data_IF_099987792373
#
_entry.id   IF_099987792373
#
_cell.length_a   1.000
_cell.length_b   1.000
_cell.length_c   1.000
_cell.angle_alpha   90.00
_cell.angle_beta   90.00
_cell.angle_gamma   90.00
#
_symmetry.space_group_name_H-M   'P 1'
#
loop_
_entity.id
_entity.type
_entity.pdbx_description
1 polymer ?
#
# COMPACT_ATOMS: atom_id res chain seq x y z
N UNK A 1 -20.83 -59.83 1.23
CA UNK A 1 -22.06 -58.90 1.42
C UNK A 1 -21.86 -57.50 1.83
N UNK A 2 -20.92 -56.72 1.21
CA UNK A 2 -21.31 -55.20 0.89
C UNK A 2 -22.36 -54.77 1.71
N UNK A 3 -21.60 -53.27 2.20
CA UNK A 3 -21.65 -51.95 2.11
C UNK A 3 -20.89 -50.64 2.17
N UNK A 4 -20.56 -50.14 1.39
CA UNK A 4 -19.66 -49.29 1.22
C UNK A 4 -20.92 -48.62 1.76
N UNK A 5 -20.41 -47.14 2.86
CA UNK A 5 -21.02 -45.81 2.97
C UNK A 5 -20.36 -44.81 2.45
N UNK A 6 -20.33 -43.98 1.84
CA UNK A 6 -19.58 -43.05 0.60
C UNK A 6 -20.08 -41.76 1.89
N UNK A 7 -19.00 -41.04 1.27
CA UNK A 7 -18.97 -39.87 1.27
C UNK A 7 -19.26 -38.54 2.49
N UNK A 8 -18.51 -37.61 3.01
CA UNK A 8 -18.55 -36.43 3.15
C UNK A 8 -17.47 -35.79 3.16
N UNK A 9 -17.17 -34.78 2.28
CA UNK A 9 -15.40 -33.97 1.94
C UNK A 9 -15.38 -33.09 3.68
N UNK A 10 -14.81 -32.79 4.47
CA UNK A 10 -14.68 -31.79 5.03
C UNK A 10 -13.36 -30.83 4.27
N UNK A 11 -13.93 -29.78 3.54
CA UNK A 11 -13.21 -28.29 3.20
C UNK A 11 -13.00 -27.80 4.28
N UNK A 12 -11.91 -27.95 4.87
CA UNK A 12 -11.38 -26.84 6.30
C UNK A 12 -10.80 -25.49 5.22
N UNK A 13 -12.27 -24.36 4.90
CA UNK A 13 -11.62 -23.22 5.51
C UNK A 13 -11.05 -22.64 6.15
N UNK A 14 -9.62 -22.59 5.90
CA UNK A 14 -8.98 -21.94 6.79
C UNK A 14 -9.20 -20.67 6.67
N UNK A 15 -10.12 -20.11 7.44
CA UNK A 15 -10.39 -19.02 7.30
C UNK A 15 -9.09 -17.94 8.20
N UNK A 16 -8.83 -17.09 6.91
CA UNK A 16 -7.77 -16.45 7.02
C UNK A 16 -8.38 -15.40 7.47
N UNK A 17 -8.18 -14.74 8.70
CA UNK A 17 -8.51 -13.88 9.86
C UNK A 17 -7.83 -12.89 9.40
N UNK A 18 -7.82 -12.01 8.68
CA UNK A 18 -7.53 -10.71 8.30
C UNK A 18 -6.63 -9.81 9.75
N UNK A 19 -5.72 -9.92 10.63
CA UNK A 19 -6.01 -9.60 11.90
C UNK A 19 -5.72 -7.77 11.72
N UNK A 20 -6.71 -7.03 11.33
CA UNK A 20 -6.94 -5.81 11.54
C UNK A 20 -6.58 -5.20 12.73
N UNK A 21 -5.33 -5.04 12.61
CA UNK A 21 -3.86 -4.40 13.39
C UNK A 21 -4.98 -3.21 13.65
N UNK A 22 -5.40 -2.60 14.50
CA UNK A 22 -5.91 -1.50 14.77
C UNK A 22 -4.83 -0.04 15.06
N UNK A 23 -4.36 0.39 14.37
CA UNK A 23 -3.26 1.45 14.28
C UNK A 23 -3.51 2.28 16.13
N UNK A 24 -3.16 2.30 16.63
CA UNK A 24 -3.39 3.41 17.82
C UNK A 24 -2.33 4.40 17.58
N UNK A 25 -2.89 4.97 16.41
CA UNK A 25 -2.55 6.40 16.35
C UNK A 25 -2.90 7.94 16.55
N UNK A 26 -4.11 7.68 17.74
CA UNK A 26 -5.31 8.92 18.06
C UNK A 26 -4.17 9.97 18.66
N UNK A 27 -3.75 10.97 18.56
CA UNK A 27 -3.16 12.20 18.48
C UNK A 27 -4.57 13.14 17.94
N UNK A 28 -4.49 14.26 18.71
CA UNK A 28 -5.39 15.20 18.52
C UNK A 28 -5.16 15.67 17.03
N UNK A 29 -5.68 15.11 15.79
CA UNK A 29 -5.94 15.75 14.38
C UNK A 29 -5.32 16.81 14.27
N UNK A 30 -5.50 17.21 12.68
CA UNK A 30 -4.81 18.72 12.56
C UNK A 30 -6.22 19.32 12.51
N UNK A 31 -6.08 20.33 13.16
CA UNK A 31 -7.43 21.28 13.72
C UNK A 31 -7.72 22.11 12.50
N UNK A 32 -8.01 22.08 11.20
CA UNK A 32 -8.55 22.63 10.08
C UNK A 32 -9.10 22.04 9.63
N UNK A 33 -10.18 23.09 9.18
CA UNK A 33 -11.19 22.43 8.95
C UNK A 33 -10.93 22.04 6.90
N UNK A 34 -12.01 21.16 6.33
CA UNK A 34 -13.21 20.70 6.15
C UNK A 34 -13.39 19.07 5.40
N UNK A 35 -13.46 18.35 5.97
CA UNK A 35 -13.32 16.51 5.10
C UNK A 35 -11.87 16.29 4.27
N UNK A 36 -10.79 16.01 5.14
CA UNK A 36 -9.88 15.55 4.41
C UNK A 36 -9.72 14.10 4.10
N UNK A 37 -9.44 14.35 3.14
CA UNK A 37 -9.02 12.40 2.18
C UNK A 37 -7.98 12.23 2.93
N UNK A 38 -7.54 10.59 3.47
CA UNK A 38 -7.11 10.07 4.31
C UNK A 38 -6.45 8.53 3.87
N UNK A 39 -5.15 8.11 3.60
CA UNK A 39 -5.35 6.48 3.88
C UNK A 39 -5.99 5.50 4.64
N UNK A 40 -6.63 4.80 4.65
CA UNK A 40 -7.37 4.18 5.68
C UNK A 40 -6.40 2.98 5.87
N UNK A 41 -6.20 2.51 4.99
CA UNK A 41 -4.93 0.51 5.00
C UNK A 41 -4.23 0.49 3.80
N UNK A 42 -2.99 -0.30 3.91
CA UNK A 42 -2.38 -0.99 3.35
C UNK A 42 -2.32 -2.16 3.03
N UNK A 43 -2.61 -3.55 2.13
CA UNK A 43 -2.44 -4.73 2.21
C UNK A 43 -1.60 -4.69 1.42
N UNK A 44 -0.27 -5.73 1.34
CA UNK A 44 0.37 -6.33 2.91
C UNK A 44 0.20 -5.33 3.93
N UNK A 45 0.00 -5.28 5.24
CA UNK A 45 0.28 -4.32 6.15
C UNK A 45 1.97 -4.02 5.90
N UNK A 46 2.81 -2.50 6.67
CA UNK A 46 4.12 -2.46 6.26
C UNK A 46 4.48 -3.51 7.59
N UNK A 47 5.69 -3.97 7.20
CA UNK A 47 6.49 -5.16 8.01
C UNK A 47 5.71 -6.10 8.06
N UNK A 48 4.87 -6.49 7.09
CA UNK A 48 4.26 -8.02 7.30
C UNK A 48 5.63 -9.13 6.58
N UNK A 49 5.45 -10.05 7.39
CA UNK A 49 6.41 -11.34 6.71
C UNK A 49 5.90 -12.47 6.39
N UNK A 50 6.80 -13.76 5.26
CA UNK A 50 5.46 -14.77 4.81
C UNK A 50 4.52 -14.39 3.86
N UNK A 51 4.13 -13.51 3.32
CA UNK A 51 3.65 -12.78 2.24
C UNK A 51 3.13 -13.54 1.34
N UNK A 52 2.30 -14.27 0.83
CA UNK A 52 2.20 -15.09 -0.44
C UNK A 52 3.18 -14.58 -1.70
N UNK A 53 3.84 -14.76 -2.33
CA UNK A 53 4.06 -14.79 -3.99
C UNK A 53 3.17 -14.41 -5.11
N UNK A 54 2.08 -14.92 -4.84
CA UNK A 54 1.17 -14.49 -5.76
C UNK A 54 0.33 -12.94 -4.75
N UNK A 55 0.63 -12.39 -3.90
CA UNK A 55 -0.09 -11.40 -3.33
C UNK A 55 -0.01 -10.09 -4.32
N UNK A 56 -1.49 -9.96 -4.60
CA UNK A 56 -2.10 -8.48 -4.65
C UNK A 56 -1.97 -7.62 -3.53
N UNK A 57 -1.22 -5.58 -4.02
CA UNK A 57 -0.89 -5.14 -3.10
C UNK A 57 -2.62 -4.00 -3.05
N UNK A 58 -3.35 -3.62 -2.24
CA UNK A 58 -4.23 -2.28 -1.77
C UNK A 58 -4.07 -1.33 -1.43
N UNK A 59 -4.06 -0.67 -1.66
CA UNK A 59 -4.15 0.79 -0.88
C UNK A 59 -5.91 1.27 -0.97
N UNK A 60 -6.22 1.57 0.64
CA UNK A 60 -7.76 1.73 0.78
C UNK A 60 -7.67 3.51 1.03
N UNK A 61 -8.70 4.22 1.02
CA UNK A 61 -8.54 5.94 0.95
C UNK A 61 -10.22 5.69 1.69
N UNK A 62 -10.25 6.62 2.51
CA UNK A 62 -11.27 7.14 3.18
C UNK A 62 -12.88 8.17 2.34
N UNK A 63 -11.90 8.47 0.66
CA UNK A 63 -12.54 9.44 -0.51
C UNK A 63 -12.25 8.75 -1.49
N UNK A 64 -13.32 9.01 -2.49
CA UNK A 64 -12.76 9.17 -3.95
C UNK A 64 -11.90 9.71 -4.16
N UNK A 65 -10.83 8.65 -4.72
CA UNK A 65 -9.54 9.67 -5.56
C UNK A 65 -9.75 9.89 -6.69
N UNK A 66 -8.54 10.97 -7.23
CA UNK A 66 -8.99 11.16 -8.68
C UNK A 66 -7.84 10.16 -9.49
N UNK A 67 -8.53 9.68 -10.24
CA UNK A 67 -7.76 8.04 -10.96
C UNK A 67 -6.31 7.76 -11.42
N UNK A 68 -6.11 9.66 -11.78
CA UNK A 68 -4.76 10.04 -12.45
C UNK A 68 -3.98 9.87 -11.29
N UNK A 69 -4.09 9.52 -9.59
CA UNK A 69 -3.27 9.34 -8.94
C UNK A 69 -2.29 8.01 -8.88
N UNK A 70 -3.12 6.77 -9.69
CA UNK A 70 -2.51 5.47 -9.73
C UNK A 70 -0.38 6.05 -10.02
N UNK A 71 -0.58 7.14 -10.74
CA UNK A 71 0.77 6.89 -11.19
C UNK A 71 1.38 7.56 -10.15
N UNK A 72 1.22 7.75 -8.70
CA UNK A 72 2.37 8.34 -7.82
C UNK A 72 2.14 6.99 -6.77
N UNK A 73 1.74 5.82 -7.13
CA UNK A 73 2.12 4.63 -6.55
C UNK A 73 2.76 3.62 -7.11
N UNK A 74 4.04 2.91 -6.57
CA UNK A 74 5.10 1.89 -7.36
C UNK A 74 5.27 0.88 -6.00
N UNK A 75 5.94 0.13 -6.58
CA UNK A 75 6.56 -0.86 -5.98
C UNK A 75 7.70 -1.45 -6.42
N UNK A 76 8.68 -2.10 -5.44
CA UNK A 76 10.31 -1.34 -6.04
C UNK A 76 10.55 -3.05 -4.92
N UNK A 77 11.08 -4.07 -5.77
CA UNK A 77 11.79 -5.00 -5.24
C UNK A 77 13.17 -4.42 -3.90
N UNK A 78 13.35 -4.92 -2.96
CA UNK A 78 14.05 -4.28 -1.74
C UNK A 78 13.48 -2.70 -1.49
N UNK A 79 14.53 -2.12 -1.66
CA UNK A 79 14.13 -0.12 -0.80
C UNK A 79 13.63 0.02 -2.12
N UNK A 80 13.31 1.37 -1.76
CA UNK A 80 12.29 2.51 -3.14
C UNK A 80 13.30 3.15 -4.14
N UNK A 81 14.55 2.80 -4.19
CA UNK A 81 15.36 3.09 -5.15
C UNK A 81 15.77 1.95 -5.87
N UNK A 82 15.01 0.59 -5.57
CA UNK A 82 15.23 -0.84 -6.60
C UNK A 82 14.59 -0.81 -7.31
N UNK A 83 14.74 -1.85 -8.19
CA UNK A 83 13.92 -1.90 -9.43
C UNK A 83 12.47 -2.35 -9.22
N UNK A 84 11.78 -1.18 -10.04
CA UNK A 84 10.19 -0.91 -9.93
C UNK A 84 9.50 -2.45 -10.24
N UNK A 85 8.58 -3.14 -9.60
CA UNK A 85 8.21 -4.26 -10.24
C UNK A 85 7.18 -4.15 -11.52
N UNK A 86 7.11 -4.67 -12.60
CA UNK A 86 6.13 -4.84 -13.20
C UNK A 86 4.61 -5.68 -13.10
N UNK A 87 3.64 -4.40 -13.17
CA UNK A 87 2.01 -5.01 -13.17
C UNK A 87 1.51 -3.25 -12.96
N UNK A 88 -0.16 -3.94 -12.34
CA UNK A 88 -1.00 -3.00 -13.19
C UNK A 88 -1.92 -2.63 -11.97
N UNK A 89 -1.99 -1.48 -12.09
CA UNK A 89 -2.77 -0.76 -11.00
C UNK A 89 -4.53 -0.57 -11.33
N UNK A 90 -4.68 -0.85 -10.64
CA UNK A 90 -6.76 -0.64 -10.78
C UNK A 90 -7.39 -0.17 -9.48
N UNK A 91 -8.06 1.20 -9.86
CA UNK A 91 -9.56 1.18 -9.14
C UNK A 91 -10.46 0.80 -9.02
N UNK A 92 -11.05 0.71 -7.79
CA UNK A 92 -12.15 0.20 -7.73
C UNK A 92 -13.17 1.29 -8.03
N UNK A 93 -14.53 0.42 -8.46
CA UNK A 93 -15.41 1.54 -9.10
C UNK A 93 -15.72 2.72 -8.14
N UNK A 94 -15.68 3.23 -7.39
CA UNK A 94 -15.83 4.08 -6.27
C UNK A 94 -14.69 4.85 -6.27
N UNK A 95 -13.40 4.70 -6.64
CA UNK A 95 -12.09 5.22 -6.62
C UNK A 95 -11.20 5.39 -5.50
N UNK A 96 -12.39 4.23 -4.34
CA UNK A 96 -11.75 4.07 -2.89
C UNK A 96 -10.54 3.44 -2.82
N UNK A 97 -10.39 2.62 -3.70
CA UNK A 97 -9.27 1.43 -3.23
C UNK A 97 -8.96 1.16 -4.77
N UNK A 98 -7.19 1.10 -4.36
CA UNK A 98 -5.86 0.97 -5.70
C UNK A 98 -5.48 -0.26 -5.43
N UNK A 99 -5.61 -1.14 -6.37
CA UNK A 99 -5.35 -2.52 -6.06
C UNK A 99 -3.76 -2.48 -7.63
N UNK A 100 -2.72 -3.57 -7.15
CA UNK A 100 -1.42 -3.75 -7.88
C UNK A 100 -1.93 -5.16 -7.73
N UNK A 101 -1.92 -5.54 -9.38
CA UNK A 101 -1.62 -6.72 -9.91
C UNK A 101 -0.29 -6.82 -10.23
N UNK A 102 1.08 -7.78 -9.78
CA UNK A 102 2.15 -7.86 -10.12
C UNK A 102 2.16 -8.38 -11.20
N UNK A 103 2.20 -8.68 -12.67
CA UNK A 103 3.03 -9.03 -13.92
C UNK A 103 3.08 -10.11 -14.18
N UNK A 104 4.07 -10.71 -12.91
CA UNK A 104 4.68 -12.26 -12.54
C UNK A 104 4.60 -12.35 -11.03
N UNK A 105 4.52 -13.60 -10.31
CA UNK A 105 4.67 -14.05 -9.21
C UNK A 105 6.21 -13.55 -8.56
N UNK A 106 6.01 -12.58 -7.33
CA UNK A 106 6.96 -11.92 -6.82
C UNK A 106 8.13 -13.19 -6.03
N UNK A 107 9.30 -13.00 -5.60
CA UNK A 107 10.32 -13.39 -5.56
C UNK A 107 10.11 -14.38 -4.21
N UNK A 108 10.32 -15.54 -3.97
CA UNK A 108 10.26 -16.15 -2.64
C UNK A 108 10.87 -15.52 -1.56
N UNK A 109 11.38 -15.17 -0.04
CA UNK A 109 11.98 -15.01 0.58
C UNK A 109 13.13 -13.28 0.43
N UNK A 110 12.16 -12.42 -0.80
CA UNK A 110 12.19 -11.28 -0.78
C UNK A 110 11.57 -10.34 -0.10
N UNK A 111 12.24 -8.83 -0.42
CA UNK A 111 11.61 -7.82 0.17
C UNK A 111 10.86 -6.71 -0.49
N UNK A 112 9.84 -6.26 -0.51
CA UNK A 112 9.38 -5.46 -1.56
C UNK A 112 8.67 -4.29 -0.34
N UNK A 113 8.66 -2.98 -1.25
CA UNK A 113 8.63 -1.73 -1.20
C UNK A 113 7.44 -1.00 -1.76
N UNK A 114 6.10 -0.88 -1.18
CA UNK A 114 5.40 0.26 -1.60
C UNK A 114 5.54 1.22 -1.45
N UNK A 115 5.81 2.29 -2.61
CA UNK A 115 6.06 4.12 -2.56
C UNK A 115 4.46 4.32 -2.56
N UNK A 116 4.05 5.34 -1.82
CA UNK A 116 3.19 6.35 -2.50
C UNK A 116 3.15 7.56 -2.15
N UNK A 117 3.12 8.41 -2.85
CA UNK A 117 3.53 10.07 -3.22
C UNK A 117 2.93 10.99 -2.31
N UNK A 118 3.42 12.03 -2.06
CA UNK A 118 3.15 13.17 -1.28
C UNK A 118 1.82 13.92 -1.91
N UNK A 119 2.51 13.56 -3.13
CA UNK A 119 1.29 15.23 -4.19
C UNK A 119 0.15 14.30 -4.17
N UNK A 120 -0.57 13.33 -4.08
CA UNK A 120 -1.89 12.40 -4.45
C UNK A 120 -2.66 13.28 -4.13
N UNK A 121 -3.84 13.57 -4.79
CA UNK A 121 -4.70 14.14 -4.55
C UNK A 121 -6.49 13.26 -4.69
N UNK A 122 -7.29 13.37 -3.94
CA UNK A 122 -8.65 13.35 -4.56
C UNK A 122 -9.24 13.84 -5.21
N UNK A 123 -10.73 13.19 -5.60
CA UNK A 123 -11.58 13.67 -7.17
C UNK A 123 -11.77 14.91 -6.57
N UNK A 124 -12.41 15.37 -5.69
CA UNK A 124 -12.19 17.04 -5.17
C UNK A 124 -10.70 18.23 -5.08
N UNK A 125 -9.89 17.34 -5.49
CA UNK A 125 -8.15 18.51 -5.58
C UNK A 125 -7.77 18.51 -4.25
N UNK A 126 -8.48 17.56 -3.01
CA UNK A 126 -8.12 18.18 -1.72
C UNK A 126 -6.17 16.90 -1.82
N UNK A 127 -5.67 17.64 -1.06
CA UNK A 127 -4.45 16.77 -0.78
C UNK A 127 -4.72 15.20 -0.12
N UNK A 128 -4.26 14.29 0.21
CA UNK A 128 -4.38 13.41 0.96
C UNK A 128 -2.78 13.26 2.16
N UNK A 129 -3.66 12.73 3.22
CA UNK A 129 -3.09 12.69 4.63
C UNK A 129 -2.64 11.76 4.78
N UNK A 130 -1.19 11.06 4.48
CA UNK A 130 -0.31 9.58 4.65
C UNK A 130 0.00 9.50 6.01
N UNK A 131 0.71 10.73 6.78
CA UNK A 131 1.23 10.53 7.69
C UNK A 131 0.48 9.66 9.04
N UNK A 132 -1.13 9.13 9.01
CA UNK A 132 -2.14 8.61 10.01
C UNK A 132 -1.00 7.51 9.83
N UNK A 133 -0.91 6.64 8.87
CA UNK A 133 0.03 5.22 8.71
C UNK A 133 1.25 5.38 8.82
N UNK A 134 2.05 6.27 9.37
CA UNK A 134 3.52 6.17 9.39
C UNK A 134 3.74 4.98 10.66
N UNK A 135 4.99 5.29 11.03
CA UNK A 135 5.53 4.09 11.91
C UNK A 135 4.88 3.38 13.11
N UNK A 136 4.03 3.90 13.47
CA UNK A 136 2.55 2.87 14.34
C UNK A 136 2.19 1.93 13.41
N UNK A 137 2.00 2.53 12.08
CA UNK A 137 1.17 1.36 11.32
C UNK A 137 2.09 0.42 9.73
N UNK A 138 3.08 0.67 10.50
CA UNK A 138 4.34 -0.07 9.40
C UNK A 138 4.63 0.78 8.31
N UNK A 139 4.13 2.15 8.38
CA UNK A 139 4.82 2.95 7.26
C UNK A 139 5.80 4.25 7.87
N UNK A 140 6.63 4.54 6.65
CA UNK A 140 7.72 5.33 6.71
C UNK A 140 7.67 6.31 5.96
N UNK A 141 8.05 7.30 6.64
CA UNK A 141 8.23 8.62 5.63
C UNK A 141 9.44 8.37 4.42
N UNK A 142 9.21 8.60 3.26
CA UNK A 142 9.83 8.61 2.22
C UNK A 142 10.59 10.07 2.19
N UNK A 143 11.98 10.03 2.38
CA UNK A 143 13.25 10.84 2.27
C UNK A 143 13.94 10.79 1.30
N UNK A 144 14.25 12.08 0.89
CA UNK A 144 15.33 12.02 0.04
C UNK A 144 16.53 11.51 0.35
N UNK A 145 17.12 11.22 1.33
CA UNK A 145 18.19 10.30 1.61
C UNK A 145 17.71 8.52 1.34
N UNK A 146 16.44 8.19 1.72
CA UNK A 146 16.34 6.97 1.05
C UNK A 146 16.38 6.72 -0.69
N UNK A 147 15.78 7.66 -0.99
CA UNK A 147 15.80 8.02 -2.77
C UNK A 147 17.21 7.76 -3.32
N UNK A 148 18.13 7.49 -2.53
CA UNK A 148 19.45 7.47 -2.93
C UNK A 148 20.07 8.76 -2.86
N UNK A 149 19.66 9.70 -2.97
CA UNK A 149 20.43 11.45 -2.79
C UNK A 149 20.74 11.69 -3.93
N UNK A 150 20.50 11.43 -4.98
CA UNK A 150 20.57 12.02 -6.16
C UNK A 150 18.94 12.25 -7.50
N UNK A 151 17.97 11.19 -6.63
CA UNK A 151 16.56 11.61 -7.24
C UNK A 151 16.41 12.59 -6.36
N UNK A 152 16.85 14.05 -6.69
CA UNK A 152 16.50 15.48 -6.71
C UNK A 152 15.11 15.21 -6.74
N UNK A 153 14.20 16.34 -5.84
CA UNK A 153 13.19 16.98 -6.42
C UNK A 153 12.21 17.24 -7.32
N UNK A 154 13.48 17.49 -8.42
CA UNK A 154 13.25 17.72 -9.90
C UNK A 154 12.62 16.22 -10.83
N UNK A 155 13.38 15.78 -10.46
CA UNK A 155 13.40 13.96 -11.62
C UNK A 155 12.19 13.32 -10.82
N UNK A 156 11.55 13.75 -9.93
CA UNK A 156 10.35 12.50 -9.90
C UNK A 156 9.20 13.39 -10.24
N UNK A 157 8.86 14.53 -10.51
CA UNK A 157 7.81 15.21 -10.75
C UNK A 157 7.15 15.62 -9.55
N UNK A 158 6.60 16.89 -9.66
CA UNK A 158 5.54 17.85 -8.79
C UNK A 158 4.27 16.41 -7.92
N UNK A 159 3.90 15.68 -8.61
CA UNK A 159 3.08 14.91 -7.92
C UNK A 159 3.72 13.71 -6.81
N UNK A 160 4.72 13.65 -6.52
CA UNK A 160 5.39 12.52 -5.63
C UNK A 160 5.97 13.25 -4.21
N UNK A 161 6.07 15.02 -4.48
CA UNK A 161 6.13 15.71 -3.36
C UNK A 161 5.04 15.98 -2.85
N UNK A 162 4.90 15.98 -1.43
CA UNK A 162 3.72 16.46 -0.69
C UNK A 162 3.73 17.69 -0.05
N UNK A 163 2.80 18.32 0.08
CA UNK A 163 2.77 20.13 0.72
C UNK A 163 4.31 20.34 1.29
N UNK A 164 4.57 19.68 2.23
CA UNK A 164 5.41 19.80 3.44
C UNK A 164 6.75 19.30 2.97
N UNK A 165 6.96 18.65 1.49
CA UNK A 165 8.69 18.41 0.94
C UNK A 165 8.74 16.90 1.08
N UNK A 166 7.85 16.42 2.03
CA UNK A 166 8.05 15.06 2.12
C UNK A 166 7.66 14.43 0.57
N UNK A 167 8.50 13.29 0.60
CA UNK A 167 8.37 12.18 -0.49
C UNK A 167 6.96 10.89 -0.72
N UNK A 168 5.77 11.18 0.04
CA UNK A 168 5.07 10.57 0.62
C UNK A 168 5.58 9.66 1.73
N UNK A 169 5.17 8.28 1.24
CA UNK A 169 4.98 7.41 2.73
C UNK A 169 5.15 5.63 1.97
N UNK A 170 6.47 5.43 2.34
CA UNK A 170 7.29 3.73 2.08
C UNK A 170 6.49 2.44 2.65
N UNK A 171 5.75 1.40 2.49
CA UNK A 171 5.75 0.25 3.38
C UNK A 171 6.38 -0.72 3.03
N UNK A 172 6.56 -1.96 3.49
CA UNK A 172 7.71 -3.04 3.36
C UNK A 172 7.16 -4.06 3.92
N UNK A 173 7.45 -4.94 2.51
CA UNK A 173 7.14 -6.29 3.19
C UNK A 173 7.77 -7.51 2.43
N UNK A 174 7.92 -8.30 3.15
CA UNK A 174 8.85 -9.68 2.69
C UNK A 174 7.66 -11.04 2.23
N UNK A 175 8.29 -11.58 1.11
CA UNK A 175 7.55 -13.00 0.38
C UNK A 175 8.19 -14.03 1.60
N UNK A 176 7.00 -14.64 1.80
CA UNK A 176 7.29 -16.50 1.85
C UNK A 176 8.57 -16.87 0.90
N UNK A 177 9.78 -18.03 1.82
CA UNK A 177 10.29 -18.59 1.19
C UNK A 177 9.61 -19.73 0.94
#
# INVERSE_FOLDING_TARGET
>A
MKTVRKSTSLMLLAGLTAVVGACSGAGPGPTSPEFGTALLDVAPAGGSSGVGVDTTITITFNHAMNPAMSQYASVHEGDVSGPEVDGTWTWSADTTALTFTPASTLKPAATYTIHLGGGMMDSAGQPVDLSQYGPGCGGQTATAGMMGGSMGSGEMGSGWQGADGDYGMIFTFTTAG
#
